data_IF_726698145278
#
_entry.id   IF_726698145278
#
_cell.length_a   1.000
_cell.length_b   1.000
_cell.length_c   1.000
_cell.angle_alpha   90.00
_cell.angle_beta   90.00
_cell.angle_gamma   90.00
#
_symmetry.space_group_name_H-M   'P 1'
#
loop_
_entity.id
_entity.type
_entity.pdbx_description
1 polymer ?
#
# COMPACT_ATOMS: atom_id res chain seq x y z
N UNK A 1 37.77 -1.51 -32.38
CA UNK A 1 37.63 -1.03 -31.39
C UNK A 1 35.65 -1.38 -30.63
N UNK A 2 35.49 -2.29 -29.64
CA UNK A 2 34.49 -2.26 -29.43
C UNK A 2 34.10 -1.44 -27.94
N UNK A 3 33.20 -0.76 -28.64
CA UNK A 3 32.11 0.38 -27.07
C UNK A 3 32.16 -0.51 -25.86
N UNK A 4 33.42 -0.39 -25.05
CA UNK A 4 32.71 -0.96 -23.50
C UNK A 4 31.26 -0.02 -23.59
N UNK A 5 30.18 -0.28 -23.72
CA UNK A 5 28.66 -0.67 -22.74
C UNK A 5 28.97 -0.24 -21.39
N UNK A 6 29.39 1.15 -20.92
CA UNK A 6 29.80 1.03 -19.46
C UNK A 6 28.46 0.42 -18.57
N UNK A 7 28.93 -0.87 -17.88
CA UNK A 7 27.78 -1.12 -17.15
C UNK A 7 28.00 -0.51 -16.08
N UNK A 8 26.61 0.39 -15.97
CA UNK A 8 26.23 0.88 -14.98
C UNK A 8 26.62 0.93 -13.69
N UNK A 9 26.85 1.13 -13.36
CA UNK A 9 27.85 1.41 -11.83
C UNK A 9 26.72 1.04 -10.51
N UNK A 10 27.19 0.34 -9.72
CA UNK A 10 26.62 0.85 -8.30
C UNK A 10 25.63 2.01 -7.86
N UNK A 11 26.39 3.56 -7.88
CA UNK A 11 25.87 4.49 -8.13
C UNK A 11 24.63 4.37 -8.78
N UNK A 12 24.37 4.16 -9.85
CA UNK A 12 23.01 4.02 -10.52
C UNK A 12 21.75 3.34 -9.29
N UNK A 13 21.83 2.53 -8.95
CA UNK A 13 20.82 1.68 -8.15
C UNK A 13 20.77 2.47 -7.20
N UNK A 14 21.79 2.95 -6.58
CA UNK A 14 21.37 4.23 -5.03
C UNK A 14 21.11 5.35 -5.65
N UNK A 15 21.33 6.13 -6.40
CA UNK A 15 20.71 7.23 -7.48
C UNK A 15 18.84 6.90 -8.30
N UNK A 16 18.98 5.85 -8.41
CA UNK A 16 17.32 5.10 -8.56
C UNK A 16 16.62 5.17 -7.56
N UNK A 17 16.96 4.42 -6.61
CA UNK A 17 16.72 4.69 -5.27
C UNK A 17 16.31 5.95 -4.73
N UNK A 18 17.21 6.97 -4.83
CA UNK A 18 17.22 8.91 -4.61
C UNK A 18 16.51 9.49 -5.37
N UNK A 19 16.10 9.19 -6.77
CA UNK A 19 15.76 9.71 -7.78
C UNK A 19 14.23 10.13 -7.77
N UNK A 20 13.43 9.81 -6.98
CA UNK A 20 12.10 10.12 -6.35
C UNK A 20 11.99 10.92 -5.89
N UNK A 21 13.39 11.90 -4.96
CA UNK A 21 13.68 12.80 -4.04
C UNK A 21 14.49 13.84 -5.11
N UNK A 22 14.65 13.62 -6.48
CA UNK A 22 15.47 14.77 -6.79
C UNK A 22 14.36 15.12 -7.87
N UNK A 23 12.96 14.23 -8.46
CA UNK A 23 12.09 14.63 -8.87
C UNK A 23 10.84 15.59 -8.44
N UNK A 24 10.67 15.18 -6.98
CA UNK A 24 9.74 16.01 -6.20
C UNK A 24 9.18 17.45 -6.20
N UNK A 25 8.64 18.06 -7.40
CA UNK A 25 8.44 19.52 -7.78
C UNK A 25 7.69 19.92 -7.33
N UNK A 26 7.52 19.96 -5.99
CA UNK A 26 5.84 20.58 -4.90
C UNK A 26 7.05 21.52 -3.78
N UNK A 27 7.72 22.44 -4.46
CA UNK A 27 8.22 23.59 -3.77
C UNK A 27 7.10 24.79 -3.59
N UNK A 28 5.96 24.72 -4.42
CA UNK A 28 4.87 25.51 -4.47
C UNK A 28 4.31 25.32 -3.12
N UNK A 29 4.27 26.86 -2.74
CA UNK A 29 3.40 27.37 -1.87
C UNK A 29 2.04 26.85 -1.96
N UNK A 30 1.47 25.64 -1.70
CA UNK A 30 0.00 25.12 -1.73
C UNK A 30 -1.04 25.79 -0.99
N UNK A 31 -1.62 26.25 -0.93
CA UNK A 31 -2.92 26.76 -0.59
C UNK A 31 -3.83 25.85 -1.03
N UNK A 32 -4.97 25.57 -0.17
CA UNK A 32 -6.37 25.26 -0.25
C UNK A 32 -7.11 25.84 -1.46
N UNK A 33 -7.37 25.16 -2.35
CA UNK A 33 -8.07 25.52 -3.70
C UNK A 33 -6.49 25.21 -5.06
N UNK A 34 -5.74 25.04 -4.71
CA UNK A 34 -4.49 24.38 -5.61
C UNK A 34 -4.43 22.99 -5.58
N UNK A 35 -5.48 22.42 -5.22
CA UNK A 35 -5.54 20.76 -5.14
C UNK A 35 -5.41 20.31 -6.89
N UNK A 36 -6.13 21.02 -7.39
CA UNK A 36 -6.24 20.66 -8.95
C UNK A 36 -5.03 21.10 -9.52
N UNK A 37 -4.25 22.10 -8.78
CA UNK A 37 -2.76 21.94 -9.80
C UNK A 37 -1.66 21.36 -9.37
N UNK A 38 -1.49 20.65 -7.76
CA UNK A 38 -0.79 20.02 -7.23
C UNK A 38 -1.20 18.07 -7.72
N UNK A 39 -2.36 18.13 -7.50
CA UNK A 39 -2.54 16.55 -7.78
C UNK A 39 -3.91 16.52 -9.29
N UNK A 40 -3.69 17.65 -10.07
CA UNK A 40 -4.04 17.45 -11.06
C UNK A 40 -6.28 16.86 -10.91
N UNK A 41 -6.17 17.08 -9.63
CA UNK A 41 -7.83 17.26 -9.15
C UNK A 41 -8.15 17.95 -7.90
N UNK A 42 -9.29 18.64 -8.08
CA UNK A 42 -10.15 18.93 -6.57
C UNK A 42 -10.66 17.74 -5.70
N UNK A 43 -10.54 16.81 -5.92
CA UNK A 43 -11.38 15.43 -4.85
C UNK A 43 -12.87 16.06 -4.40
N UNK A 44 -13.30 16.70 -5.56
CA UNK A 44 -15.21 17.22 -5.20
C UNK A 44 -15.92 15.66 -5.49
N UNK A 45 -15.41 14.83 -6.07
CA UNK A 45 -16.13 13.48 -6.77
C UNK A 45 -16.16 12.66 -5.52
N UNK A 46 -16.80 11.74 -5.50
CA UNK A 46 -17.42 10.49 -5.03
C UNK A 46 -15.85 9.30 -5.08
N UNK A 47 -15.57 9.13 -6.06
CA UNK A 47 -14.48 8.49 -6.44
C UNK A 47 -13.43 8.87 -7.74
N UNK A 48 -12.44 8.83 -7.82
CA UNK A 48 -11.78 9.16 -8.69
C UNK A 48 -10.19 8.65 -9.02
N UNK A 49 -9.84 8.15 -10.06
CA UNK A 49 -8.48 7.72 -10.27
C UNK A 49 -8.06 8.76 -11.68
N UNK A 50 -6.85 9.54 -11.74
CA UNK A 50 -6.24 9.80 -12.63
C UNK A 50 -5.43 8.93 -13.74
N UNK A 51 -5.18 9.41 -14.96
CA UNK A 51 -4.26 9.14 -16.00
C UNK A 51 -2.74 8.83 -15.29
N UNK A 52 -2.15 9.67 -14.84
CA UNK A 52 -0.78 9.89 -14.02
C UNK A 52 -0.71 11.59 -14.09
N UNK A 53 -0.41 11.71 -12.60
CA UNK A 53 0.30 13.15 -12.57
C UNK A 53 2.01 13.19 -13.34
N UNK A 54 2.17 13.79 -13.66
CA UNK A 54 4.09 14.15 -14.42
C UNK A 54 4.39 14.83 -13.44
N UNK A 55 5.95 14.48 -13.04
CA UNK A 55 6.71 15.28 -11.84
C UNK A 55 7.94 15.32 -13.10
N UNK A 56 8.25 16.90 -13.07
CA UNK A 56 9.23 17.18 -14.00
C UNK A 56 10.51 17.33 -13.11
N UNK A 57 11.70 17.07 -13.83
CA UNK A 57 12.78 17.32 -12.41
C UNK A 57 13.48 17.92 -13.34
N UNK A 58 14.34 19.03 -12.53
CA UNK A 58 15.76 19.74 -12.57
C UNK A 58 16.12 19.45 -14.31
N UNK A 59 16.79 18.41 -13.86
CA UNK A 59 17.84 18.16 -14.50
C UNK A 59 17.17 17.23 -15.94
N UNK A 60 15.97 17.40 -16.08
CA UNK A 60 15.25 16.37 -17.27
C UNK A 60 14.55 15.15 -17.08
N UNK A 61 15.04 14.61 -15.81
CA UNK A 61 14.45 13.19 -15.68
C UNK A 61 12.68 13.20 -15.44
N UNK A 62 11.96 12.38 -15.77
CA UNK A 62 10.83 12.91 -15.60
C UNK A 62 10.20 11.37 -14.38
N UNK A 63 9.28 11.83 -13.82
CA UNK A 63 8.40 10.83 -12.81
C UNK A 63 6.94 10.87 -13.18
N UNK A 64 5.99 10.00 -12.95
CA UNK A 64 5.40 9.59 -12.90
C UNK A 64 4.42 8.88 -12.10
N UNK A 65 2.94 9.41 -11.41
CA UNK A 65 2.33 9.11 -10.21
C UNK A 65 1.05 9.09 -10.45
N UNK A 66 0.66 7.75 -10.24
CA UNK A 66 -1.18 7.23 -9.88
C UNK A 66 -1.63 7.89 -8.81
N UNK A 67 -2.89 8.50 -8.78
CA UNK A 67 -3.55 8.71 -7.63
C UNK A 67 -4.59 8.34 -7.84
N UNK A 68 -5.39 7.68 -6.51
CA UNK A 68 -6.78 7.20 -6.43
C UNK A 68 -7.27 7.39 -5.51
N UNK A 69 -8.81 8.07 -5.40
CA UNK A 69 -9.27 8.63 -4.36
C UNK A 69 -11.04 8.16 -4.00
N UNK A 70 -11.52 8.20 -2.91
CA UNK A 70 -12.42 8.07 -2.17
C UNK A 70 -13.19 8.96 -1.13
N UNK A 71 -14.19 9.03 -1.50
CA UNK A 71 -14.87 10.55 -0.54
C UNK A 71 -16.13 10.10 -0.12
N UNK A 72 -16.33 9.80 0.99
CA UNK A 72 -18.27 9.68 1.50
C UNK A 72 -18.27 10.47 2.96
N UNK A 73 -19.10 11.67 2.91
CA UNK A 73 -19.18 12.34 3.98
C UNK A 73 -17.91 12.81 4.69
N UNK A 74 -17.28 12.88 5.86
CA UNK A 74 -15.85 12.78 6.55
C UNK A 74 -14.86 11.92 6.39
N UNK A 75 -15.31 11.18 5.74
CA UNK A 75 -14.15 9.35 5.41
C UNK A 75 -13.93 9.72 4.29
N UNK A 76 -12.39 10.03 3.64
CA UNK A 76 -11.41 10.01 2.82
C UNK A 76 -10.40 8.51 2.48
N UNK A 77 -10.12 7.70 1.51
CA UNK A 77 -9.45 6.97 1.38
C UNK A 77 -8.82 7.50 -0.42
N UNK A 78 -7.25 7.23 -0.33
CA UNK A 78 -6.45 7.79 -1.03
C UNK A 78 -5.30 6.24 -1.16
N UNK A 79 -4.73 6.60 -2.48
CA UNK A 79 -3.51 5.86 -2.81
C UNK A 79 -2.78 6.67 -3.76
N UNK A 80 -1.29 6.49 -3.52
CA UNK A 80 -0.52 7.51 -4.25
C UNK A 80 0.52 6.24 -4.62
N UNK A 81 0.61 5.83 -6.01
CA UNK A 81 1.80 5.12 -6.72
C UNK A 81 2.53 5.46 -7.50
N UNK A 82 3.54 4.42 -7.59
CA UNK A 82 4.93 5.27 -8.65
C UNK A 82 4.14 4.30 -9.78
N UNK A 83 4.70 5.19 -10.91
CA UNK A 83 4.37 4.41 -12.20
C UNK A 83 5.78 4.42 -12.46
N UNK A 84 6.23 5.11 -12.87
CA UNK A 84 7.57 4.98 -13.61
C UNK A 84 8.38 6.23 -13.82
N UNK A 85 9.86 6.48 -13.80
CA UNK A 85 10.62 7.48 -13.84
C UNK A 85 11.25 6.92 -15.19
N UNK A 86 11.29 8.56 -16.32
CA UNK A 86 12.03 8.08 -17.41
C UNK A 86 13.45 9.52 -17.30
N UNK A 87 14.13 9.00 -16.94
CA UNK A 87 15.61 9.20 -17.60
C UNK A 87 16.38 10.00 -18.27
N UNK A 88 16.77 10.99 -18.04
CA UNK A 88 17.86 12.28 -19.58
C UNK A 88 18.43 11.32 -20.01
N UNK A 89 19.10 9.71 -20.16
CA UNK A 89 19.63 8.63 -21.02
C UNK A 89 18.23 7.99 -21.50
N UNK A 90 17.35 8.27 -21.48
CA UNK A 90 15.88 7.29 -22.01
C UNK A 90 15.91 6.17 -21.41
N UNK A 91 16.68 6.23 -20.07
CA UNK A 91 16.03 4.94 -19.06
C UNK A 91 14.89 4.28 -18.72
N UNK A 92 14.10 3.98 -18.55
CA UNK A 92 12.64 3.84 -17.95
C UNK A 92 12.96 2.87 -16.72
N UNK A 93 12.17 3.09 -15.77
CA UNK A 93 12.49 2.80 -14.26
C UNK A 93 11.21 2.74 -13.46
N UNK A 94 10.45 1.63 -13.40
CA UNK A 94 9.28 0.80 -12.77
C UNK A 94 9.92 0.69 -11.54
N UNK A 95 9.47 1.38 -10.33
CA UNK A 95 9.29 0.85 -9.00
C UNK A 95 7.85 0.44 -7.89
N UNK A 96 7.65 -0.80 -7.52
CA UNK A 96 6.19 -0.75 -6.78
C UNK A 96 6.11 -0.20 -5.93
N UNK A 97 5.94 1.25 -5.87
CA UNK A 97 5.57 1.92 -4.46
C UNK A 97 4.16 2.26 -4.53
N UNK A 98 3.53 2.72 -3.06
CA UNK A 98 2.14 2.15 -3.10
C UNK A 98 2.22 3.16 -1.48
N UNK A 99 1.53 4.30 -1.03
CA UNK A 99 1.22 4.77 -0.09
C UNK A 99 -0.31 4.39 0.09
N UNK A 100 -1.07 4.07 0.08
CA UNK A 100 -2.21 3.98 1.17
C UNK A 100 -2.90 4.99 2.12
N UNK A 101 -3.55 5.58 2.31
CA UNK A 101 -3.84 6.65 3.56
C UNK A 101 -5.26 6.88 3.34
N UNK A 102 -6.12 6.87 4.99
CA UNK A 102 -7.16 7.37 5.20
C UNK A 102 -7.39 8.69 5.91
N UNK A 103 -8.24 9.31 5.84
CA UNK A 103 -8.57 10.71 6.73
C UNK A 103 -10.32 10.59 6.69
N UNK A 104 -10.27 10.47 8.15
CA UNK A 104 -11.73 10.42 8.86
C UNK A 104 -11.70 11.18 10.19
N UNK A 105 -12.64 11.74 10.79
CA UNK A 105 -13.15 11.70 12.46
C UNK A 105 -13.53 10.51 13.21
N UNK A 106 -13.22 10.48 13.96
CA UNK A 106 -13.71 9.37 14.89
C UNK A 106 -15.22 9.82 15.55
N UNK A 107 -15.80 8.96 16.04
CA UNK A 107 -16.75 9.02 17.16
C UNK A 107 -16.68 10.35 17.82
N UNK A 108 -15.60 10.22 18.49
CA UNK A 108 -15.72 11.28 19.44
C UNK A 108 -15.12 13.05 18.57
N UNK A 109 -15.33 13.22 17.22
CA UNK A 109 -14.56 14.29 16.28
C UNK A 109 -13.21 14.49 16.77
N UNK A 110 -12.50 13.23 16.87
CA UNK A 110 -11.16 13.25 16.65
C UNK A 110 -10.28 13.07 15.02
N UNK A 111 -9.78 14.57 14.78
CA UNK A 111 -9.52 13.73 13.28
C UNK A 111 -8.08 12.70 13.55
N UNK A 112 -8.37 11.81 12.47
CA UNK A 112 -7.54 10.64 12.20
C UNK A 112 -6.86 11.22 10.92
N UNK A 113 -5.66 10.79 10.43
CA UNK A 113 -4.93 10.61 9.30
C UNK A 113 -4.03 9.59 9.48
N UNK A 114 -4.22 8.10 8.49
CA UNK A 114 -3.08 7.12 9.04
C UNK A 114 -2.85 6.54 7.44
N UNK A 115 -1.74 6.23 6.94
CA UNK A 115 -1.25 5.38 6.08
C UNK A 115 -0.15 4.35 6.34
N UNK A 116 -0.34 3.15 5.25
CA UNK A 116 0.25 2.01 5.24
C UNK A 116 1.13 1.84 3.81
N UNK A 117 2.29 2.07 3.64
CA UNK A 117 3.64 2.05 2.61
C UNK A 117 3.73 0.73 2.54
N UNK A 118 3.71 0.20 1.33
CA UNK A 118 4.43 -1.24 0.80
C UNK A 118 5.83 -0.88 0.49
N UNK A 119 6.97 -1.30 1.35
CA UNK A 119 7.79 -1.75 1.49
C UNK A 119 8.57 -2.11 0.53
N UNK A 120 8.70 -3.43 0.74
CA UNK A 120 9.41 -4.58 -0.36
C UNK A 120 8.82 -6.13 -0.19
N UNK A 121 9.38 -6.44 -0.77
CA UNK A 121 9.08 -8.32 -0.92
C UNK A 121 10.19 -8.35 -0.39
N UNK A 122 10.13 -9.76 0.85
CA UNK A 122 11.05 -10.57 1.52
C UNK A 122 10.57 -11.62 0.98
N UNK A 123 11.94 -12.68 0.46
CA UNK A 123 11.64 -14.13 0.62
C UNK A 123 12.54 -14.78 1.72
N UNK A 124 11.90 -15.68 2.07
CA UNK A 124 12.72 -16.72 3.08
C UNK A 124 12.71 -17.90 3.11
N UNK A 125 13.46 -18.52 3.51
CA UNK A 125 13.28 -19.93 3.80
C UNK A 125 13.60 -20.79 4.77
N UNK A 126 12.45 -21.15 4.90
CA UNK A 126 11.66 -21.59 6.75
C UNK A 126 12.27 -22.81 6.94
N UNK A 127 13.46 -22.96 7.66
CA UNK A 127 14.43 -23.64 8.17
C UNK A 127 14.72 -23.89 9.89
N UNK A 128 13.74 -22.64 10.26
CA UNK A 128 14.25 -22.29 11.78
C UNK A 128 12.95 -21.81 12.65
N UNK A 129 12.48 -22.44 13.73
CA UNK A 129 10.69 -22.21 14.47
C UNK A 129 9.97 -22.97 14.09
N UNK A 130 9.97 -23.35 12.26
CA UNK A 130 8.63 -23.95 11.96
C UNK A 130 7.35 -22.92 12.09
N UNK A 131 7.32 -22.00 12.08
CA UNK A 131 6.54 -21.30 11.85
C UNK A 131 6.07 -20.12 10.69
N UNK A 132 7.02 -20.62 9.64
CA UNK A 132 6.05 -19.97 8.44
C UNK A 132 6.23 -18.51 8.24
N UNK A 133 7.70 -18.10 8.78
CA UNK A 133 7.85 -16.37 9.47
C UNK A 133 8.93 -16.01 9.22
N UNK A 134 9.30 -14.74 8.61
CA UNK A 134 10.73 -14.06 8.30
C UNK A 134 11.48 -14.13 9.62
N UNK A 135 12.34 -15.21 10.03
CA UNK A 135 13.11 -15.79 10.94
C UNK A 135 14.21 -15.03 10.92
N UNK A 136 14.41 -13.46 10.23
CA UNK A 136 15.64 -13.03 9.39
C UNK A 136 16.57 -12.64 10.86
N UNK A 137 17.91 -13.38 10.60
CA UNK A 137 19.15 -13.63 11.39
C UNK A 137 19.10 -15.31 11.68
N UNK A 138 18.08 -15.85 11.86
CA UNK A 138 18.53 -17.58 12.10
C UNK A 138 17.96 -18.24 10.78
N UNK A 139 17.37 -18.10 9.27
CA UNK A 139 17.18 -18.40 8.78
C UNK A 139 17.70 -17.35 7.23
N UNK A 140 17.99 -18.03 6.22
CA UNK A 140 18.29 -17.41 4.78
C UNK A 140 17.53 -16.75 4.41
N UNK A 141 17.45 -14.76 4.17
CA UNK A 141 16.37 -14.50 4.07
C UNK A 141 16.73 -13.97 2.67
N UNK A 142 16.27 -12.69 1.45
CA UNK A 142 16.59 -12.13 0.31
C UNK A 142 14.94 -11.01 -0.01
N UNK A 143 15.92 -9.88 -0.28
CA UNK A 143 14.94 -8.63 -0.54
C UNK A 143 14.54 -9.54 -2.02
N UNK A 144 13.22 -9.05 -2.95
CA UNK A 144 13.29 -9.03 -3.53
C UNK A 144 13.16 -7.44 -4.40
N UNK A 145 14.25 -6.91 -5.05
CA UNK A 145 14.48 -5.41 -5.83
C UNK A 145 13.97 -5.48 -6.89
N UNK A 146 13.33 -4.55 -7.52
CA UNK A 146 12.72 -4.77 -8.61
C UNK A 146 13.47 -3.51 -9.42
N UNK A 147 13.93 -4.23 -10.70
CA UNK A 147 15.00 -3.53 -11.28
C UNK A 147 14.87 -3.66 -12.72
N UNK A 148 13.66 -2.50 -13.11
CA UNK A 148 13.48 -2.23 -14.60
C UNK A 148 14.52 -1.35 -15.47
N UNK A 149 15.28 -0.50 -15.07
CA UNK A 149 16.66 -0.49 -15.52
C UNK A 149 17.75 -1.32 -15.81
N UNK A 150 18.14 -1.66 -17.21
CA UNK A 150 19.10 -2.81 -17.50
C UNK A 150 18.59 -4.79 -17.24
N UNK A 151 16.98 -4.55 -17.90
CA UNK A 151 16.97 -5.71 -17.43
C UNK A 151 17.47 -6.85 -18.51
N UNK A 152 17.80 -8.08 -18.00
CA UNK A 152 18.57 -9.61 -18.34
C UNK A 152 17.61 -9.84 -19.85
N UNK A 153 16.93 -9.23 -19.89
CA UNK A 153 15.84 -9.62 -21.19
C UNK A 153 15.64 -8.63 -21.71
N UNK A 154 15.66 -8.62 -22.84
CA UNK A 154 15.53 -7.72 -23.61
C UNK A 154 14.07 -7.73 -24.18
N UNK A 155 13.67 -8.85 -24.47
CA UNK A 155 12.25 -8.79 -24.96
C UNK A 155 11.19 -8.64 -23.96
N UNK A 156 11.89 -8.21 -22.94
CA UNK A 156 10.46 -7.97 -21.40
C UNK A 156 10.69 -6.62 -21.59
N UNK A 157 9.36 -6.15 -21.52
CA UNK A 157 9.16 -4.21 -20.40
C UNK A 157 8.38 -4.57 -19.73
N UNK A 158 8.67 -3.82 -18.49
CA UNK A 158 7.59 -3.90 -17.27
C UNK A 158 6.20 -2.86 -17.73
N UNK A 159 5.47 -3.25 -17.21
CA UNK A 159 4.27 -2.26 -17.67
C UNK A 159 3.55 -2.00 -16.03
N UNK A 160 3.49 -0.76 -16.21
CA UNK A 160 2.11 -0.41 -14.63
C UNK A 160 1.24 0.29 -15.27
N UNK A 161 -0.09 -0.37 -14.76
CA UNK A 161 -1.48 -0.03 -14.89
C UNK A 161 -2.18 0.26 -13.45
N UNK A 162 -2.64 1.17 -13.85
CA UNK A 162 -3.68 1.84 -12.28
C UNK A 162 -4.84 0.82 -12.77
N UNK A 163 -5.49 0.76 -11.71
CA UNK A 163 -6.78 -0.20 -11.03
C UNK A 163 -7.46 0.65 -10.61
N UNK A 164 -8.73 1.68 -11.37
CA UNK A 164 -9.22 2.89 -11.56
C UNK A 164 -10.14 2.79 -10.02
N UNK A 165 -10.44 3.24 -9.47
CA UNK A 165 -11.58 3.52 -8.17
C UNK A 165 -12.91 3.41 -8.85
N UNK A 166 -13.56 2.32 -8.82
CA UNK A 166 -14.98 2.25 -8.97
C UNK A 166 -15.40 1.76 -7.65
N UNK A 167 -16.89 2.07 -7.96
CA UNK A 167 -17.89 1.73 -7.35
C UNK A 167 -18.29 0.16 -7.69
N UNK A 168 -18.35 -0.67 -6.49
CA UNK A 168 -18.36 -2.13 -7.22
C UNK A 168 -20.06 -2.71 -6.63
N UNK A 169 -20.46 -1.85 -5.46
CA UNK A 169 -21.65 -1.99 -5.22
C UNK A 169 -21.48 -0.91 -3.86
N UNK A 170 -23.23 -0.27 -3.39
CA UNK A 170 -23.55 0.78 -2.27
C UNK A 170 -22.40 0.50 -1.11
N UNK A 171 -21.99 1.70 -1.18
CA UNK A 171 -21.03 1.77 0.01
C UNK A 171 -19.57 1.21 0.02
N UNK A 172 -19.35 0.56 -0.99
CA UNK A 172 -18.58 -0.86 -1.27
C UNK A 172 -17.18 -0.40 -2.99
N UNK A 173 -16.21 -0.10 -2.49
CA UNK A 173 -15.19 0.75 -3.34
C UNK A 173 -14.27 -0.01 -3.71
N UNK A 174 -13.10 -0.08 -4.91
CA UNK A 174 -12.00 -0.74 -5.05
C UNK A 174 -11.16 0.03 -6.22
N UNK A 175 -9.90 -0.04 -5.92
CA UNK A 175 -8.79 0.83 -6.58
C UNK A 175 -7.48 -0.03 -6.20
N UNK A 176 -6.31 0.06 -7.10
CA UNK A 176 -5.06 -0.71 -6.69
C UNK A 176 -4.14 -0.16 -8.01
N UNK A 177 -2.91 -0.82 -8.07
CA UNK A 177 -2.26 -0.88 -9.34
C UNK A 177 -1.48 -2.29 -9.55
N UNK A 178 -1.55 -2.67 -10.96
CA UNK A 178 -1.19 -3.90 -11.41
C UNK A 178 0.59 -3.61 -11.69
N UNK A 179 1.23 -4.29 -11.81
CA UNK A 179 3.24 -4.18 -12.42
C UNK A 179 2.78 -5.54 -12.84
N UNK A 180 3.17 -5.35 -14.32
CA UNK A 180 3.43 -6.80 -15.06
C UNK A 180 4.86 -6.57 -15.42
N UNK A 181 5.11 -7.59 -15.80
CA UNK A 181 7.14 -8.32 -16.53
C UNK A 181 7.90 -7.52 -15.67
N UNK A 182 7.88 -7.67 -14.09
CA UNK A 182 9.00 -6.74 -13.32
C UNK A 182 10.12 -7.48 -12.93
N UNK A 183 10.78 -6.75 -13.97
CA UNK A 183 12.14 -8.22 -13.28
C UNK A 183 12.85 -7.34 -12.06
N UNK A 184 13.16 -8.40 -11.40
CA UNK A 184 14.13 -8.11 -9.84
C UNK A 184 15.39 -8.88 -9.24
N UNK A 185 15.96 -7.59 -8.96
CA UNK A 185 17.16 -8.72 -7.99
C UNK A 185 16.70 -9.05 -6.84
N UNK A 186 17.56 -10.46 -6.86
CA UNK A 186 17.34 -11.40 -5.43
C UNK A 186 18.76 -10.79 -4.30
N UNK A 187 18.42 -9.66 -3.66
CA UNK A 187 19.63 -9.06 -2.77
C UNK A 187 19.69 -9.97 -1.14
N UNK A 188 20.43 -10.55 -0.84
CA UNK A 188 21.21 -11.14 0.74
C UNK A 188 20.35 -10.06 1.55
N UNK A 189 19.28 -10.55 2.29
CA UNK A 189 19.07 -9.54 3.93
C UNK A 189 19.82 -9.89 5.08
N UNK A 190 21.33 -11.04 4.73
CA UNK A 190 21.76 -11.23 5.86
C UNK A 190 23.67 -11.53 5.24
N UNK A 191 24.73 -10.90 5.48
CA UNK A 191 25.74 -11.25 4.87
C UNK A 191 25.65 -10.82 3.22
N UNK A 192 27.01 -10.17 2.48
CA UNK A 192 26.78 -9.57 1.41
C UNK A 192 25.74 -9.15 0.98
N UNK A 193 25.09 -8.51 1.41
CA UNK A 193 23.50 -7.09 1.34
C UNK A 193 24.49 -6.52 0.00
N UNK A 194 25.57 -6.03 0.62
CA UNK A 194 26.59 -4.88 -0.53
C UNK A 194 26.52 -5.37 -1.78
N UNK A 195 27.09 -6.77 -1.65
CA UNK A 195 27.56 -7.27 -2.62
C UNK A 195 26.20 -7.86 -3.88
N UNK A 196 24.87 -8.49 -3.44
CA UNK A 196 23.96 -8.88 -3.80
C UNK A 196 23.36 -7.54 -4.85
N UNK A 197 22.94 -6.68 -3.85
CA UNK A 197 22.68 -5.23 -4.01
C UNK A 197 23.07 -4.57 -5.27
N UNK A 198 24.81 -4.66 -5.42
CA UNK A 198 25.57 -4.29 -6.35
C UNK A 198 25.89 -4.80 -7.61
N UNK A 199 25.62 -6.19 -7.23
CA UNK A 199 26.32 -6.84 -8.60
C UNK A 199 24.71 -7.69 -8.67
N UNK A 200 24.46 -8.10 -9.94
CA UNK A 200 22.96 -8.68 -10.57
C UNK A 200 23.65 -10.31 -10.42
N UNK A 201 23.55 -10.62 -9.35
CA UNK A 201 24.41 -11.98 -8.89
C UNK A 201 22.71 -12.95 -9.22
N UNK A 202 21.73 -12.57 -8.89
CA UNK A 202 20.77 -13.59 -9.18
C UNK A 202 19.55 -12.87 -9.98
N UNK A 203 18.84 -12.27 -10.34
CA UNK A 203 17.64 -11.93 -11.25
C UNK A 203 16.48 -12.64 -11.71
N UNK A 204 15.61 -12.45 -11.14
CA UNK A 204 14.48 -12.89 -10.93
C UNK A 204 12.91 -12.09 -12.58
N UNK A 205 12.08 -12.85 -13.19
CA UNK A 205 10.89 -12.07 -13.56
C UNK A 205 9.57 -12.68 -13.06
N UNK A 206 8.99 -11.58 -12.61
CA UNK A 206 7.86 -11.95 -12.10
C UNK A 206 6.60 -11.75 -12.96
N UNK A 207 5.98 -12.34 -13.54
CA UNK A 207 4.95 -12.03 -14.21
C UNK A 207 3.92 -11.07 -13.72
N UNK A 208 3.46 -11.13 -12.72
CA UNK A 208 2.78 -9.53 -11.76
C UNK A 208 3.06 -9.61 -10.76
N UNK A 209 2.89 -8.26 -10.17
CA UNK A 209 2.41 -8.06 -8.81
C UNK A 209 0.97 -6.76 -8.47
N UNK A 210 -0.19 -7.22 -7.90
CA UNK A 210 -1.01 -6.64 -7.84
C UNK A 210 -1.32 -6.27 -6.50
N UNK A 211 -1.39 -5.16 -6.09
CA UNK A 211 -2.08 -4.86 -4.87
C UNK A 211 -3.39 -3.60 -5.20
N UNK A 212 -4.64 -4.20 -4.44
CA UNK A 212 -5.69 -3.49 -4.65
C UNK A 212 -5.95 -3.56 -3.15
N UNK A 213 -6.86 -2.40 -2.90
CA UNK A 213 -7.69 -1.91 -1.85
C UNK A 213 -9.33 -2.01 -2.15
N UNK A 214 -10.22 -2.96 -0.82
CA UNK A 214 -11.25 -3.20 -1.24
C UNK A 214 -12.29 -2.35 -0.04
N UNK A 215 -12.82 -1.28 0.12
CA UNK A 215 -13.52 -0.60 0.90
C UNK A 215 -14.72 -0.73 1.09
N UNK A 216 -15.19 -1.33 2.23
CA UNK A 216 -16.57 -1.27 2.41
C UNK A 216 -16.95 -0.49 3.95
N UNK A 217 -17.89 0.51 3.90
CA UNK A 217 -18.34 1.63 4.35
C UNK A 217 -19.58 0.95 5.33
N UNK A 218 -19.37 0.49 6.11
CA UNK A 218 -20.93 0.13 7.00
C UNK A 218 -21.67 0.51 7.41
N UNK A 219 -23.30 0.87 7.88
CA UNK A 219 -24.12 1.49 8.39
C UNK A 219 -23.62 2.24 9.66
N UNK A 220 -23.10 1.28 10.70
CA UNK A 220 -22.73 2.10 11.53
C UNK A 220 -21.58 2.69 12.05
N UNK A 221 -20.69 3.26 10.36
CA UNK A 221 -19.89 3.96 10.62
C UNK A 221 -18.43 3.16 10.46
N UNK A 222 -18.16 1.97 10.78
CA UNK A 222 -17.22 1.01 10.39
C UNK A 222 -16.56 1.10 9.24
N UNK A 223 -15.33 1.67 8.59
CA UNK A 223 -14.79 1.16 7.55
C UNK A 223 -14.19 0.17 7.63
N UNK A 224 -14.26 -0.93 7.06
CA UNK A 224 -13.52 -2.18 6.30
C UNK A 224 -12.53 -1.92 5.27
N UNK A 225 -11.06 -1.77 4.94
CA UNK A 225 -10.28 -1.64 3.98
C UNK A 225 -9.56 -2.82 3.97
N UNK A 226 -10.26 -3.93 2.53
CA UNK A 226 -9.04 -5.27 3.00
C UNK A 226 -7.92 -5.10 2.03
N UNK A 227 -6.91 -5.49 2.17
CA UNK A 227 -5.77 -5.44 1.21
C UNK A 227 -6.07 -6.77 0.34
N UNK A 228 -5.68 -6.68 -1.27
CA UNK A 228 -5.74 -7.96 -2.04
C UNK A 228 -4.86 -8.15 -2.52
N UNK A 229 -3.57 -8.92 -2.21
CA UNK A 229 -2.44 -9.34 -3.09
C UNK A 229 -2.42 -10.25 -3.84
N UNK A 230 -2.19 -10.14 -5.03
CA UNK A 230 -1.33 -11.42 -6.07
C UNK A 230 0.10 -11.18 -6.21
N UNK A 231 1.17 -12.22 -5.99
CA UNK A 231 2.21 -12.18 -6.56
C UNK A 231 2.43 -13.63 -7.49
N UNK A 232 2.63 -12.61 -8.92
CA UNK A 232 2.31 -13.94 -10.12
C UNK A 232 3.89 -14.57 -9.89
N UNK A 233 3.88 -15.87 -10.67
CA UNK A 233 5.02 -16.17 -10.91
C UNK A 233 6.79 -15.93 -11.25
N UNK A 234 7.49 -16.18 -10.67
CA UNK A 234 9.06 -16.43 -11.01
C UNK A 234 8.79 -16.91 -12.61
N UNK A 235 8.80 -16.51 -13.94
CA UNK A 235 8.40 -16.88 -15.13
C UNK A 235 10.32 -17.22 -15.69
N UNK A 236 11.40 -16.69 -15.46
CA UNK A 236 12.46 -16.86 -15.70
C UNK A 236 13.19 -16.26 -14.84
N UNK A 237 14.56 -16.69 -14.48
CA UNK A 237 15.99 -17.06 -13.54
C UNK A 237 16.93 -16.57 -14.45
N UNK A 238 18.07 -16.19 -13.61
CA UNK A 238 19.35 -15.74 -14.16
C UNK A 238 20.39 -15.49 -12.62
N UNK A 239 20.93 -16.65 -12.84
CA UNK A 239 22.16 -16.58 -11.90
C UNK A 239 23.86 -16.37 -12.47
N UNK A 240 24.42 -15.58 -12.17
CA UNK A 240 25.54 -14.36 -12.89
C UNK A 240 25.52 -14.46 -14.49
N UNK A 241 24.62 -14.37 -14.83
CA UNK A 241 24.44 -13.91 -16.33
C UNK A 241 24.19 -15.38 -17.05
N UNK A 242 23.59 -16.53 -16.21
CA UNK A 242 23.10 -17.56 -16.84
C UNK A 242 21.97 -17.99 -16.42
N UNK A 243 21.41 -18.14 -18.18
CA UNK A 243 19.61 -18.43 -17.73
C UNK A 243 19.32 -20.03 -16.94
N UNK A 244 18.18 -19.57 -16.15
CA UNK A 244 18.09 -21.11 -15.21
C UNK A 244 16.46 -21.27 -15.31
N UNK A 245 16.08 -22.52 -14.96
CA UNK A 245 14.80 -22.48 -14.68
C UNK A 245 14.85 -22.19 -13.16
N UNK A 246 13.45 -21.31 -12.92
CA UNK A 246 13.05 -20.56 -11.98
C UNK A 246 13.46 -21.89 -10.67
N UNK A 247 13.07 -23.03 -11.12
CA UNK A 247 12.89 -23.96 -10.46
C UNK A 247 14.06 -24.73 -9.72
N UNK A 248 15.64 -24.15 -10.33
CA UNK A 248 16.83 -24.98 -10.02
C UNK A 248 17.13 -23.56 -8.86
N UNK A 249 16.10 -22.50 -8.61
CA UNK A 249 17.05 -21.36 -7.17
C UNK A 249 15.73 -21.20 -6.58
N UNK A 250 14.73 -21.45 -6.39
CA UNK A 250 13.23 -21.52 -5.98
C UNK A 250 13.06 -22.85 -5.30
N UNK A 251 13.28 -22.97 -3.75
CA UNK A 251 13.26 -24.42 -3.37
C UNK A 251 11.48 -24.16 -2.62
N UNK A 252 11.12 -25.40 -2.43
CA UNK A 252 9.71 -25.24 -2.24
C UNK A 252 9.56 -25.13 -0.23
N UNK A 253 10.63 -24.97 0.30
CA UNK A 253 10.69 -24.38 1.12
C UNK A 253 10.82 -22.76 1.58
N UNK A 254 11.04 -22.02 -0.13
CA UNK A 254 11.34 -20.37 -0.04
C UNK A 254 9.57 -20.24 -0.31
N UNK A 255 9.36 -19.55 1.19
CA UNK A 255 8.31 -18.56 0.75
C UNK A 255 8.12 -17.08 1.06
N UNK A 256 6.98 -16.29 0.79
CA UNK A 256 7.63 -14.72 0.45
C UNK A 256 6.45 -13.79 1.36
N UNK A 257 6.91 -12.91 1.84
CA UNK A 257 6.47 -11.81 2.47
C UNK A 257 5.85 -10.27 1.61
N UNK A 258 4.89 -9.83 1.65
CA UNK A 258 4.80 -8.72 1.67
C UNK A 258 4.64 -7.39 2.42
N UNK A 259 5.55 -6.90 2.41
CA UNK A 259 6.10 -6.16 3.76
C UNK A 259 5.91 -4.54 4.20
N UNK A 260 5.32 -4.16 5.09
CA UNK A 260 4.33 -2.71 5.25
C UNK A 260 5.03 -1.99 6.40
N UNK A 261 5.29 -0.46 6.52
CA UNK A 261 4.92 0.21 7.13
C UNK A 261 4.32 1.26 7.57
N UNK A 262 3.75 1.33 8.88
CA UNK A 262 2.84 2.62 9.26
C UNK A 262 3.47 3.95 8.89
N UNK A 263 2.50 4.98 8.61
CA UNK A 263 3.00 6.05 9.11
C UNK A 263 1.69 6.55 9.71
N UNK A 264 1.49 7.08 10.64
CA UNK A 264 0.46 8.01 11.31
C UNK A 264 0.53 9.42 11.78
N UNK A 265 -0.56 9.70 11.59
CA UNK A 265 -0.70 11.83 11.61
C UNK A 265 -1.72 11.63 12.95
N UNK A 266 -1.13 11.81 14.42
CA UNK A 266 -1.99 12.18 15.03
C UNK A 266 -1.32 13.06 16.44
N UNK A 267 -1.55 14.02 16.72
CA UNK A 267 -1.05 14.63 17.81
C UNK A 267 -0.36 13.68 19.13
N UNK A 268 -1.14 12.59 19.78
CA UNK A 268 -0.59 11.87 20.37
C UNK A 268 -1.59 10.43 20.05
N UNK A 269 -0.96 9.14 19.99
CA UNK A 269 -1.33 7.89 19.40
C UNK A 269 -0.37 6.92 20.62
N UNK A 270 -1.26 5.47 20.93
CA UNK A 270 -0.52 4.47 21.21
C UNK A 270 -0.28 3.41 20.09
N UNK A 271 0.25 2.68 20.11
CA UNK A 271 -0.21 1.49 19.37
C UNK A 271 -0.38 -0.13 20.44
N UNK A 272 -1.50 -0.12 20.66
CA UNK A 272 -2.20 -1.51 21.63
C UNK A 272 -2.27 -2.63 20.92
N UNK A 273 -2.28 -4.05 21.79
CA UNK A 273 -3.12 -4.67 21.33
C UNK A 273 -4.63 -4.97 21.77
N UNK A 274 -5.41 -5.13 20.72
CA UNK A 274 -7.16 -5.27 20.68
C UNK A 274 -7.36 -6.08 21.77
N UNK A 275 -6.47 -6.90 22.20
CA UNK A 275 -7.36 -8.38 22.74
C UNK A 275 -7.09 -7.87 25.10
N UNK A 276 -6.09 -6.77 25.02
CA UNK A 276 -6.08 -6.54 26.35
C UNK A 276 -5.55 -5.02 27.03
N UNK A 277 -5.27 -4.42 25.69
CA UNK A 277 -4.95 -2.96 25.37
C UNK A 277 -3.30 -2.66 26.20
N UNK A 278 -2.72 -3.43 26.24
CA UNK A 278 -1.14 -3.28 26.53
C UNK A 278 -0.39 -2.78 25.23
N UNK A 279 -0.01 -1.69 25.89
CA UNK A 279 1.25 -0.66 24.80
C UNK A 279 2.55 -2.24 23.98
N UNK A 280 2.25 -2.27 22.91
CA UNK A 280 3.31 -3.01 22.46
C UNK A 280 4.49 -1.87 21.96
N UNK A 281 5.82 -2.32 22.17
CA UNK A 281 7.04 -1.84 21.91
C UNK A 281 7.45 -2.43 20.62
N UNK A 282 8.09 -1.56 19.32
CA UNK A 282 8.48 -2.21 18.38
C UNK A 282 9.66 -3.60 18.61
N UNK A 283 9.30 -4.58 18.11
CA UNK A 283 9.83 -5.59 18.38
C UNK A 283 11.78 -5.47 17.74
N UNK A 284 12.67 -6.07 18.29
CA UNK A 284 14.26 -5.87 17.67
C UNK A 284 14.26 -7.58 17.05
N UNK A 285 13.32 -8.32 16.86
CA UNK A 285 13.48 -9.53 16.29
C UNK A 285 11.90 -10.05 15.90
N UNK A 286 11.85 -11.04 14.67
CA UNK A 286 10.54 -11.13 14.30
C UNK A 286 9.72 -11.86 15.25
N UNK A 287 8.23 -10.75 15.76
CA UNK A 287 7.43 -11.79 16.57
C UNK A 287 5.99 -12.31 15.97
N UNK A 288 5.79 -13.38 16.14
CA UNK A 288 4.32 -13.42 16.16
C UNK A 288 3.27 -12.29 16.74
N UNK A 289 2.62 -11.71 16.03
CA UNK A 289 1.67 -11.14 16.24
C UNK A 289 0.16 -11.86 15.56
N UNK A 290 -0.27 -12.62 16.95
CA UNK A 290 -1.58 -13.02 17.19
C UNK A 290 -2.81 -12.34 17.60
N UNK A 291 -2.65 -11.11 17.41
CA UNK A 291 -3.63 -10.28 18.00
C UNK A 291 -3.57 -8.99 16.69
N UNK A 292 -5.16 -8.29 16.57
CA UNK A 292 -5.05 -7.38 15.81
C UNK A 292 -4.25 -5.88 16.90
N UNK A 293 -3.47 -5.08 15.52
CA UNK A 293 -2.94 -3.86 16.21
C UNK A 293 -4.32 -2.81 16.60
N UNK A 294 -3.98 -2.36 17.65
CA UNK A 294 -5.43 -1.61 17.79
C UNK A 294 -4.57 0.20 18.09
N UNK A 295 -4.69 1.28 17.11
CA UNK A 295 -4.08 2.72 17.31
C UNK A 295 -5.66 3.48 17.69
N UNK A 296 -4.81 4.05 18.99
CA UNK A 296 -5.60 4.77 20.20
C UNK A 296 -5.62 6.37 19.80
N UNK A 297 -6.21 6.82 20.07
CA UNK A 297 -5.90 8.67 19.97
C UNK A 297 -6.87 9.37 21.41
N UNK A 298 -6.71 10.72 21.35
CA UNK A 298 -6.54 11.50 22.34
C UNK A 298 -6.40 11.32 23.84
N UNK A 299 -4.91 10.77 24.08
CA UNK A 299 -4.26 10.08 25.31
C UNK A 299 -4.75 8.70 25.56
N UNK A 300 -4.47 8.01 24.23
CA UNK A 300 -5.60 6.36 24.80
C UNK A 300 -7.06 6.36 25.03
N UNK A 301 -7.56 7.78 24.87
CA UNK A 301 -9.19 7.79 25.42
C UNK A 301 -9.76 6.72 24.29
N UNK A 302 -9.45 6.69 23.25
CA UNK A 302 -10.51 6.55 22.11
C UNK A 302 -9.95 5.69 20.99
N UNK A 303 -10.25 4.34 20.66
CA UNK A 303 -10.30 3.76 19.77
C UNK A 303 -10.43 4.14 18.33
N UNK A 304 -9.00 4.81 17.56
CA UNK A 304 -9.01 5.12 16.06
C UNK A 304 -9.40 4.29 15.13
N UNK A 305 -8.17 3.09 15.22
CA UNK A 305 -8.27 2.06 13.94
C UNK A 305 -7.87 1.14 14.23
N UNK A 306 -7.99 0.02 13.72
CA UNK A 306 -7.35 -1.07 14.10
C UNK A 306 -6.71 -1.75 12.38
N UNK A 307 -5.82 -2.84 12.84
CA UNK A 307 -5.40 -3.43 11.43
C UNK A 307 -5.14 -5.08 12.16
N UNK A 308 -6.75 -5.31 11.38
CA UNK A 308 -7.24 -6.89 11.40
C UNK A 308 -5.70 -7.87 10.64
N UNK A 309 -5.62 -8.51 11.38
CA UNK A 309 -4.36 -9.67 11.14
C UNK A 309 -4.34 -10.92 11.82
N UNK A 310 -3.98 -11.73 11.11
CA UNK A 310 -4.65 -13.49 10.85
C UNK A 310 -6.57 -13.90 10.58
N UNK A 311 -6.84 -13.23 9.85
CA UNK A 311 -8.10 -13.65 9.55
C UNK A 311 -8.16 -14.81 8.56
N UNK A 312 -9.38 -15.68 8.23
CA UNK A 312 -9.16 -16.59 7.21
C UNK A 312 -8.84 -15.93 5.95
N UNK A 313 -7.87 -16.59 4.73
CA UNK A 313 -7.53 -15.99 3.70
C UNK A 313 -8.24 -17.10 2.63
N UNK A 314 -8.19 -16.77 1.25
CA UNK A 314 -8.00 -17.56 0.06
C UNK A 314 -6.67 -17.64 -0.70
N UNK A 315 -6.76 -18.83 -1.14
CA UNK A 315 -5.27 -18.90 -1.66
C UNK A 315 -5.58 -19.25 -2.86
N UNK A 316 -5.16 -18.94 -4.25
CA UNK A 316 -5.64 -19.31 -5.35
C UNK A 316 -4.33 -20.07 -6.63
N UNK A 317 -3.73 -21.30 -6.83
CA UNK A 317 -2.82 -21.19 -7.81
C UNK A 317 -3.69 -20.55 -9.31
N UNK A 318 -2.52 -19.40 -9.48
CA UNK A 318 -2.79 -19.07 -10.61
C UNK A 318 -2.10 -19.72 -11.81
N UNK A 319 -1.50 -20.74 -11.91
CA UNK A 319 -0.70 -21.76 -12.76
C UNK A 319 -1.84 -22.50 -13.79
N UNK A 320 -2.77 -22.74 -13.61
CA UNK A 320 -3.96 -23.01 -13.58
C UNK A 320 -5.50 -22.23 -14.21
N UNK A 321 -5.97 -22.68 -15.15
CA UNK A 321 -7.00 -21.95 -16.18
C UNK A 321 -8.29 -23.01 -16.21
N UNK A 322 -9.50 -22.74 -15.27
CA UNK A 322 -9.52 -21.49 -14.44
C UNK A 322 -8.50 -21.75 -12.72
N UNK A 323 -8.15 -20.71 -11.96
CA UNK A 323 -7.63 -20.94 -11.44
C UNK A 323 -8.09 -21.45 -10.37
N UNK A 324 -7.31 -22.50 -9.51
CA UNK A 324 -7.63 -23.66 -8.60
C UNK A 324 -7.34 -22.91 -7.60
N UNK A 325 -9.02 -23.00 -6.57
CA UNK A 325 -8.67 -22.65 -5.19
C UNK A 325 -8.18 -23.89 -4.46
N UNK A 326 -6.89 -23.33 -3.64
CA UNK A 326 -6.01 -24.41 -3.02
C UNK A 326 -6.74 -24.68 -1.93
N UNK A 327 -7.06 -23.08 -1.27
CA UNK A 327 -8.06 -23.67 -0.50
C UNK A 327 -8.69 -21.88 0.42
N UNK A 328 -9.41 -21.95 1.31
CA UNK A 328 -10.71 -20.36 1.16
C UNK A 328 -10.23 -19.99 3.25
N UNK A 329 -9.58 -21.48 3.84
CA UNK A 329 -9.78 -20.86 5.28
C UNK A 329 -8.35 -20.99 5.47
N UNK A 330 -7.35 -20.50 5.16
CA UNK A 330 -5.96 -20.63 5.50
C UNK A 330 -5.93 -19.27 6.63
N UNK A 331 -5.12 -19.43 7.90
CA UNK A 331 -4.87 -18.55 8.91
C UNK A 331 -3.54 -17.51 8.39
N UNK A 332 -3.86 -16.60 7.91
CA UNK A 332 -2.88 -15.44 8.16
C UNK A 332 -1.76 -15.32 8.94
N UNK A 333 -0.36 -15.49 8.38
CA UNK A 333 0.72 -15.65 9.59
C UNK A 333 1.01 -13.95 9.66
N UNK A 334 0.91 -13.43 10.39
CA UNK A 334 1.08 -12.12 10.45
C UNK A 334 2.00 -11.68 12.02
N UNK A 335 3.25 -11.15 11.40
CA UNK A 335 4.50 -10.64 12.45
C UNK A 335 4.97 -9.34 12.64
N UNK A 336 5.58 -8.67 13.43
CA UNK A 336 5.90 -7.42 13.51
C UNK A 336 7.26 -8.22 13.24
N UNK A 337 7.97 -7.08 12.41
CA UNK A 337 9.13 -7.31 11.55
C UNK A 337 9.97 -6.54 12.64
N UNK A 338 11.32 -7.33 13.25
CA UNK A 338 12.32 -6.37 13.70
C UNK A 338 13.15 -5.87 12.43
N UNK A 339 12.91 -4.10 12.35
CA UNK A 339 13.55 -3.45 11.95
C UNK A 339 15.16 -3.58 11.68
N UNK A 340 15.73 -3.55 10.60
CA UNK A 340 17.59 -3.49 10.39
C UNK A 340 18.15 -2.54 9.70
N UNK A 341 18.81 -2.76 10.03
CA UNK A 341 19.76 -1.65 8.85
C UNK A 341 19.53 -1.78 7.62
N UNK A 342 19.59 -2.80 7.09
CA UNK A 342 19.22 -3.24 5.66
C UNK A 342 18.26 -2.71 5.22
N UNK A 343 16.69 -2.88 6.51
CA UNK A 343 15.43 -2.98 6.02
C UNK A 343 15.14 -0.82 5.73
N UNK A 344 16.13 -0.23 6.88
CA UNK A 344 15.94 1.05 6.90
C UNK A 344 16.67 1.68 5.38
N UNK A 345 17.88 1.19 4.68
CA UNK A 345 18.69 1.12 3.44
C UNK A 345 17.69 0.81 2.53
N UNK A 346 16.70 -0.21 2.25
CA UNK A 346 16.20 -0.15 1.38
C UNK A 346 14.50 0.24 0.59
N UNK A 347 14.53 1.16 2.14
CA UNK A 347 13.37 2.55 2.26
C UNK A 347 14.01 4.05 2.65
N UNK A 348 15.29 3.89 2.50
CA UNK A 348 15.49 5.23 2.40
C UNK A 348 15.52 6.34 1.45
N UNK A 349 14.87 6.02 0.19
CA UNK A 349 14.45 6.90 -0.59
C UNK A 349 12.30 7.00 -0.38
N UNK A 350 11.82 5.66 0.54
CA UNK A 350 10.51 5.98 0.16
C UNK A 350 10.19 6.41 1.26
N UNK A 351 10.70 6.49 2.48
CA UNK A 351 10.57 7.49 3.99
C UNK A 351 10.53 8.73 3.72
N UNK A 352 11.78 9.49 2.95
CA UNK A 352 11.56 10.86 2.51
C UNK A 352 10.26 11.34 1.88
N UNK A 353 10.09 10.35 0.89
CA UNK A 353 8.92 10.74 -0.32
C UNK A 353 8.00 10.30 0.25
N UNK A 354 7.40 9.37 0.81
CA UNK A 354 6.05 9.18 1.68
C UNK A 354 5.73 10.52 2.61
N UNK A 355 6.69 11.05 3.48
CA UNK A 355 6.49 11.75 4.27
C UNK A 355 5.98 13.21 3.98
N UNK A 356 6.96 13.37 2.60
CA UNK A 356 6.81 14.49 1.57
C UNK A 356 5.00 14.37 0.77
N UNK A 357 4.72 12.90 0.69
CA UNK A 357 3.50 13.16 -0.21
C UNK A 357 2.04 13.23 0.68
N UNK A 358 2.97 12.05 1.61
CA UNK A 358 1.89 12.04 2.31
C UNK A 358 1.31 13.60 3.52
N UNK A 359 2.27 14.12 3.68
CA UNK A 359 2.18 15.70 4.22
C UNK A 359 1.31 16.74 3.23
N UNK A 360 1.75 16.30 1.70
CA UNK A 360 0.77 16.98 0.70
C UNK A 360 -0.66 17.56 0.92
N UNK A 361 -0.77 15.47 1.47
CA UNK A 361 -2.15 15.14 1.07
C UNK A 361 -3.01 15.83 2.02
N UNK A 362 -2.64 15.57 3.45
CA UNK A 362 -2.76 15.60 5.10
C UNK A 362 -3.07 17.27 5.09
N UNK A 363 -2.05 18.05 4.58
CA UNK A 363 -2.38 19.34 4.21
C UNK A 363 -3.48 19.68 3.65
N UNK A 364 -3.93 19.28 2.46
CA UNK A 364 -4.83 19.45 1.44
C UNK A 364 -6.12 19.14 2.09
N UNK A 365 -6.59 17.92 2.37
CA UNK A 365 -7.60 17.03 3.35
C UNK A 365 -7.84 17.62 4.61
N UNK A 366 -7.37 18.34 5.20
CA UNK A 366 -7.45 18.84 6.61
C UNK A 366 -7.09 20.05 6.48
N UNK A 367 -8.31 20.44 7.45
CA UNK A 367 -8.35 22.15 7.63
C UNK A 367 -7.90 22.59 9.37
N UNK A 368 -7.75 21.64 10.02
CA UNK A 368 -7.24 21.57 11.41
C UNK A 368 -5.86 21.17 11.40
N UNK A 369 -4.94 20.30 10.43
CA UNK A 369 -3.82 20.64 9.93
C UNK A 369 -3.05 22.10 9.43
N UNK A 370 -3.62 22.69 8.66
CA UNK A 370 -3.52 23.90 8.89
C UNK A 370 -3.89 25.04 9.29
N UNK A 371 -4.56 24.89 10.63
CA UNK A 371 -4.13 25.91 12.13
C UNK A 371 -2.91 25.44 12.45
N UNK A 372 -2.52 24.23 12.82
CA UNK A 372 -1.29 23.48 13.20
C UNK A 372 0.30 23.98 12.68
N UNK A 373 -0.35 23.79 11.62
CA UNK A 373 0.66 23.73 10.33
C UNK A 373 1.04 24.99 9.40
N UNK A 374 2.10 26.20 9.25
CA UNK A 374 1.57 27.42 8.67
C UNK A 374 1.98 26.75 7.15
N UNK A 375 2.45 26.52 6.79
CA UNK A 375 3.05 25.35 5.54
C UNK A 375 2.57 24.19 5.07
N UNK A 376 2.60 23.47 4.06
CA UNK A 376 3.20 22.25 3.96
C UNK A 376 4.70 21.88 4.44
N UNK A 377 5.48 22.84 3.66
CA UNK A 377 7.00 22.69 4.33
C UNK A 377 7.15 22.56 5.78
N UNK A 378 6.13 23.25 6.30
CA UNK A 378 6.38 23.53 7.52
C UNK A 378 6.32 22.15 8.36
N UNK A 379 5.07 21.41 7.76
CA UNK A 379 4.56 20.26 8.06
C UNK A 379 5.45 19.19 7.30
N UNK A 380 5.98 19.26 6.79
CA UNK A 380 7.42 18.24 5.91
C UNK A 380 8.52 18.21 6.98
N UNK A 381 8.99 19.52 7.60
CA UNK A 381 9.90 19.70 8.27
C UNK A 381 9.34 18.94 9.71
N UNK A 382 8.42 18.79 10.01
CA UNK A 382 8.00 18.09 11.17
C UNK A 382 7.79 16.46 11.10
N UNK A 383 7.67 16.36 10.25
CA UNK A 383 7.56 14.58 9.81
C UNK A 383 8.05 13.48 10.54
N UNK A 384 9.60 13.43 10.53
CA UNK A 384 10.34 13.31 11.68
C UNK A 384 10.09 12.61 13.00
N UNK A 385 9.41 13.78 13.61
CA UNK A 385 8.80 13.96 14.61
C UNK A 385 7.39 13.81 14.85
N UNK A 386 6.38 14.34 14.37
CA UNK A 386 4.93 14.18 14.41
C UNK A 386 4.58 13.10 13.40
N UNK A 387 5.13 12.21 12.14
CA UNK A 387 4.23 11.78 10.99
C UNK A 387 5.06 10.13 10.76
N UNK A 388 6.25 10.37 10.74
CA UNK A 388 7.48 9.05 10.63
C UNK A 388 7.26 7.92 12.03
N UNK A 389 6.77 7.06 11.91
CA UNK A 389 6.70 5.88 12.72
C UNK A 389 6.72 4.85 12.17
N UNK A 390 8.13 4.63 10.85
CA UNK A 390 9.04 3.26 10.66
C UNK A 390 9.14 2.07 11.87
N UNK A 391 8.59 1.96 12.70
CA UNK A 391 8.88 1.42 13.86
C UNK A 391 8.03 0.03 13.88
N UNK A 392 6.85 0.53 12.80
CA UNK A 392 5.65 -0.73 13.03
C UNK A 392 5.34 -1.35 11.35
N UNK A 393 6.56 -2.23 11.36
CA UNK A 393 6.93 -3.28 10.20
C UNK A 393 5.68 -4.15 10.37
N UNK A 394 5.11 -4.36 9.72
CA UNK A 394 3.94 -6.02 9.57
C UNK A 394 4.20 -6.63 7.75
N UNK A 395 4.14 -8.02 8.37
CA UNK A 395 4.32 -8.99 7.00
C UNK A 395 3.07 -9.48 6.72
N UNK A 396 2.97 -9.65 5.33
CA UNK A 396 1.58 -10.70 4.97
C UNK A 396 2.58 -11.92 4.52
N UNK A 397 2.67 -12.70 4.99
CA UNK A 397 3.35 -14.35 4.46
C UNK A 397 2.45 -15.09 3.37
N UNK A 398 2.83 -15.36 2.71
CA UNK A 398 2.63 -16.42 1.93
C UNK A 398 3.12 -17.62 1.86
N UNK A 399 2.67 -18.89 2.16
CA UNK A 399 3.41 -20.49 2.27
C UNK A 399 4.40 -20.87 0.50
N UNK A 400 4.33 -20.15 -0.34
CA UNK A 400 5.04 -20.39 -1.65
C UNK A 400 5.43 -18.99 -1.98
N UNK A 401 7.16 -18.77 -2.64
CA UNK A 401 7.75 -17.76 -3.45
C UNK A 401 6.89 -17.94 -4.69
N UNK A 402 5.97 -18.67 -5.57
CA UNK A 402 6.03 -19.64 -6.66
C UNK A 402 4.43 -19.15 -7.22
N UNK A 403 3.80 -18.06 -6.90
CA UNK A 403 2.80 -17.45 -8.09
C UNK A 403 1.18 -18.03 -7.22
N UNK A 404 1.35 -17.23 -6.27
CA UNK A 404 0.15 -17.56 -5.35
C UNK A 404 -1.08 -15.61 -5.28
N UNK A 405 -1.86 -15.70 -5.29
CA UNK A 405 -2.93 -14.74 -4.84
C UNK A 405 -3.43 -15.17 -3.60
N UNK A 406 -3.52 -14.07 -2.73
CA UNK A 406 -3.74 -14.07 -1.32
C UNK A 406 -4.79 -12.81 -1.50
N UNK A 407 -6.92 -13.75 -1.17
CA UNK A 407 -7.64 -12.84 -1.21
C UNK A 407 -7.71 -12.33 0.05
N UNK A 408 -7.77 -10.99 0.84
CA UNK A 408 -8.41 -10.26 2.08
C UNK A 408 -6.91 -10.73 2.88
N UNK A 409 -6.04 -9.75 2.85
CA UNK A 409 -5.17 -9.73 3.90
C UNK A 409 -4.25 -8.57 3.83
N UNK A 410 -3.54 -7.48 4.76
CA UNK A 410 -4.58 -7.14 6.15
C UNK A 410 -6.04 -6.50 5.92
N UNK A 411 -6.80 -6.28 6.93
CA UNK A 411 -7.92 -5.65 6.88
C UNK A 411 -7.81 -4.58 8.07
N UNK A 412 -7.86 -3.24 7.38
CA UNK A 412 -7.63 -2.06 7.81
C UNK A 412 -9.02 -1.91 8.99
N UNK A 413 -9.60 -1.56 9.91
CA UNK A 413 -10.61 -0.74 10.26
C UNK A 413 -10.64 0.06 10.98
N UNK A 414 -11.41 1.43 10.20
CA UNK A 414 -11.82 2.65 10.45
C UNK A 414 -12.95 2.97 11.64
N UNK A 415 -12.55 3.21 12.88
CA UNK A 415 -13.93 3.56 13.58
C UNK A 415 -14.28 5.42 13.39
N UNK A 416 -14.93 5.58 12.55
CA UNK A 416 -15.96 6.80 11.87
C UNK A 416 -17.13 7.44 12.49
N UNK A 417 -17.05 8.74 12.57
CA UNK A 417 -18.46 9.48 12.93
C UNK A 417 -19.38 9.36 11.41
N UNK A 418 -19.11 8.35 10.49
CA UNK A 418 -19.89 8.78 9.28
C UNK A 418 -21.11 7.52 9.21
N UNK A 419 -21.98 7.96 9.43
CA UNK A 419 -23.46 7.69 9.75
C UNK A 419 -24.00 7.21 7.91
N UNK A 420 -23.43 6.52 7.29
CA UNK A 420 -24.46 5.94 6.12
C UNK A 420 -25.97 5.92 6.00
N UNK A 421 -26.61 6.45 5.51
CA UNK A 421 -28.33 6.76 5.30
C UNK A 421 -27.90 5.36 4.60
N UNK A 422 -28.61 4.21 4.60
CA UNK A 422 -28.84 3.49 3.91
C UNK A 422 -30.30 3.51 3.00
N UNK A 423 -30.24 4.59 2.30
CA UNK A 423 -30.85 4.31 0.80
C UNK A 423 -31.13 3.02 -0.05
N UNK A 424 -31.52 1.92 0.80
CA UNK A 424 -32.00 1.42 0.38
C UNK A 424 -33.29 0.87 0.57
N UNK A 425 -33.69 1.17 -1.16
CA UNK A 425 -34.97 0.79 -1.26
C UNK A 425 -36.65 0.67 -1.00
N UNK A 426 -36.35 1.92 -0.07
CA UNK A 426 -37.56 2.14 0.79
C UNK A 426 -38.61 3.39 0.19
N UNK A 427 -37.96 3.73 -1.26
CA UNK A 427 -38.87 4.99 -1.77
C UNK A 427 -39.97 4.35 -2.44
N UNK A 428 -40.46 3.18 -2.34
CA UNK A 428 -42.22 2.87 -2.99
C UNK A 428 -43.18 2.86 -2.28
N UNK A 429 -42.63 2.72 -0.47
CA UNK A 429 -43.83 2.41 0.20
C UNK A 429 -44.43 3.92 0.88
N UNK A 430 -43.41 4.43 1.32
CA UNK A 430 -43.68 5.96 1.25
C UNK A 430 -44.48 6.51 0.12
N UNK A 431 -44.23 6.41 -1.08
CA UNK A 431 -45.19 6.78 -1.72
C UNK A 431 -46.58 6.23 -1.88
N UNK A 432 -46.43 4.91 -1.79
CA UNK A 432 -47.84 4.11 -1.51
C UNK A 432 -48.70 4.12 -0.86
N UNK A 433 -47.80 4.90 0.85
CA UNK A 433 -48.91 4.98 2.05
C UNK A 433 -49.08 6.59 1.81
N UNK A 434 -48.73 7.60 1.30
CA UNK A 434 -48.91 9.01 0.53
C UNK A 434 -50.62 8.76 -0.44
N UNK A 435 -50.21 7.84 -1.50
CA UNK A 435 -51.37 7.48 -2.35
C UNK A 435 -52.60 7.12 -1.72
N UNK A 436 -52.11 6.22 -0.79
CA UNK A 436 -53.25 5.22 -0.14
C UNK A 436 -54.17 6.23 0.67
N UNK A 437 -53.68 6.72 1.64
CA UNK A 437 -53.88 7.87 2.47
C UNK A 437 -54.71 8.89 1.83
N UNK A 438 -54.37 9.32 0.19
CA UNK A 438 -54.99 10.44 -0.22
C UNK A 438 -56.43 9.72 -0.55
N UNK A 439 -56.20 8.53 -0.99
CA UNK A 439 -57.45 7.94 -2.23
C UNK A 439 -58.51 7.28 -0.82
N UNK A 440 -58.00 7.08 0.32
CA UNK A 440 -59.49 6.89 1.76
C UNK A 440 -59.49 8.12 2.21
N UNK A 441 -59.14 9.29 2.14
CA UNK A 441 -59.62 10.55 2.17
C UNK A 441 -60.57 11.24 1.10
N UNK A 442 -59.95 10.57 0.08
CA UNK A 442 -61.37 11.20 -1.16
C UNK A 442 -62.50 10.18 -0.69
N UNK A 443 -62.32 9.25 -0.57
CA UNK A 443 -63.50 8.29 -0.83
C UNK A 443 -64.60 8.17 0.75
N UNK A 444 -64.08 8.53 2.01
CA UNK A 444 -64.47 9.24 3.16
C UNK A 444 -64.95 10.39 2.95
N UNK A 445 -64.38 11.48 1.91
CA UNK A 445 -65.40 13.10 1.73
C UNK A 445 -66.51 12.63 0.51
N UNK A 446 -66.42 11.89 0.10
CA UNK A 446 -67.55 11.39 -0.91
C UNK A 446 -69.13 10.15 -0.53
N UNK A 447 -68.84 10.31 0.82
CA UNK A 447 -69.99 9.77 1.61
C UNK A 447 -70.22 10.24 2.45
N UNK A 448 -70.31 11.55 2.86
CA UNK A 448 -70.74 12.50 3.55
C UNK A 448 -71.41 13.61 2.43
#
# INVERSE_FOLDING_TARGET
MHAFKRNITPALLLAVLLAPMSVAPFVVAYAPGDEAQVFGHTFSEEYWTNSSIIVKGADGTNASLTTSFVHVGEFQAFLIAFNEINTTDGQRIVLPYQLFGMHYKTPENKEVFIGAIFAFLLVHNESYGSNDLPDVGNENAWYIVPVTSNSPWTDVTAKVEPIPATLVGPNHYRFGMRYTNMTARVVSAQGGFWLSLLLPLVTVLFSEIVIQYDITIAADGAISTETLYTIGQVTRARVLNIEVDPSAIILPSMEISAVHYLAVFTSKYNVTRSSDGNRIVPPTATTPLPDNITIRVGNDSERAFDIGLGRNYALYNESTDPWDLIGDNYVALNCLLGARGSDFLLIAWQAPLSAFLFAHMAYGLSAQLRTTYSSVQDMVNHVGTAFHNSQWWYAVTFPEWNGLRVQQDPVYVAYTNVITSQTGGGGIIVVAAVVIGVVALAAVARKR
#
